data_IF_829611748667
#
_entry.id   IF_829611748667
#
_cell.length_a   1.000
_cell.length_b   1.000
_cell.length_c   1.000
_cell.angle_alpha   90.00
_cell.angle_beta   90.00
_cell.angle_gamma   90.00
#
_symmetry.space_group_name_H-M   'P 1'
#
loop_
_entity.id
_entity.type
_entity.pdbx_description
1 polymer ?
#
# COMPACT_ATOMS: atom_id res chain seq x y z
N UNK A 1 -4.60 6.57 -32.64
CA UNK A 1 -5.48 6.58 -31.70
C UNK A 1 -4.71 6.68 -30.25
N UNK A 2 -4.30 7.70 -29.27
CA UNK A 2 -3.52 7.81 -28.23
C UNK A 2 -4.96 7.43 -27.34
N UNK A 3 -5.08 6.45 -26.68
CA UNK A 3 -5.59 5.53 -25.99
C UNK A 3 -6.12 6.33 -24.47
N UNK A 4 -6.73 7.11 -23.96
CA UNK A 4 -7.02 7.54 -22.84
C UNK A 4 -6.87 6.29 -21.90
N UNK A 5 -5.73 6.42 -20.91
CA UNK A 5 -6.09 5.55 -20.05
C UNK A 5 -6.81 5.94 -18.51
N UNK A 6 -7.33 5.20 -17.98
CA UNK A 6 -7.78 5.54 -16.07
C UNK A 6 -6.51 4.83 -15.22
N UNK A 7 -6.17 6.18 -14.53
CA UNK A 7 -5.25 5.57 -13.45
C UNK A 7 -6.28 5.73 -12.31
N UNK A 8 -5.83 4.34 -11.08
CA UNK A 8 -6.43 4.55 -10.18
C UNK A 8 -5.89 4.43 -8.78
N UNK A 9 -5.71 5.42 -7.79
CA UNK A 9 -4.37 4.98 -6.58
C UNK A 9 -5.64 4.31 -5.72
N UNK A 10 -5.79 3.08 -4.73
CA UNK A 10 -5.78 2.57 -4.06
C UNK A 10 -4.93 2.66 -2.78
N UNK A 11 -4.96 3.84 -1.73
CA UNK A 11 -4.14 4.00 -0.81
C UNK A 11 -4.46 3.71 0.46
N UNK A 12 -4.00 3.03 1.48
CA UNK A 12 -4.32 2.55 2.58
C UNK A 12 -3.39 3.97 3.39
N UNK A 13 -4.19 4.55 4.37
CA UNK A 13 -4.16 5.56 5.01
C UNK A 13 -4.03 4.86 6.64
N UNK A 14 -4.47 3.93 6.83
CA UNK A 14 -4.39 3.29 8.13
C UNK A 14 -3.01 3.59 9.04
N UNK A 15 -3.42 3.14 10.88
CA UNK A 15 -2.17 3.38 11.16
C UNK A 15 -0.95 2.07 11.18
N UNK A 16 -0.83 1.58 10.60
CA UNK A 16 -0.03 0.29 10.19
C UNK A 16 1.10 1.12 9.62
N UNK A 17 0.55 2.42 8.31
CA UNK A 17 1.70 3.21 7.99
C UNK A 17 2.75 4.14 9.13
N UNK A 18 1.93 4.11 10.42
CA UNK A 18 2.27 5.04 11.07
C UNK A 18 3.23 4.44 12.28
N UNK A 19 3.60 3.04 12.54
CA UNK A 19 4.15 2.36 12.99
C UNK A 19 5.74 2.31 12.81
N UNK A 20 6.52 2.32 13.75
CA UNK A 20 7.65 2.40 13.74
C UNK A 20 8.40 4.05 14.70
N UNK A 21 9.97 3.65 14.34
CA UNK A 21 10.65 4.87 15.12
C UNK A 21 10.75 5.77 13.69
N UNK A 22 10.11 5.31 12.68
CA UNK A 22 10.12 5.98 10.90
C UNK A 22 8.80 6.26 9.99
N UNK A 23 7.98 6.60 11.51
CA UNK A 23 6.52 6.96 11.15
C UNK A 23 6.57 7.99 10.34
N UNK A 24 7.08 8.86 10.04
CA UNK A 24 7.60 9.89 8.74
C UNK A 24 8.08 9.18 7.79
N UNK A 25 8.72 8.29 7.45
CA UNK A 25 9.56 7.83 6.35
C UNK A 25 8.24 6.69 5.64
N UNK A 26 7.54 6.10 6.19
CA UNK A 26 6.68 5.16 5.73
C UNK A 26 5.86 5.77 4.71
N UNK A 27 4.95 7.06 5.53
CA UNK A 27 4.04 7.57 5.20
C UNK A 27 4.36 8.68 4.01
N UNK A 28 5.50 9.10 3.97
CA UNK A 28 6.58 9.55 3.17
C UNK A 28 6.91 9.46 1.96
N UNK A 29 7.40 7.70 2.12
CA UNK A 29 7.46 7.16 0.97
C UNK A 29 6.29 6.60 0.18
N UNK A 30 5.43 6.35 0.69
CA UNK A 30 3.76 6.28 -0.05
C UNK A 30 3.19 7.51 -0.73
N UNK A 31 3.72 8.57 -0.20
CA UNK A 31 3.43 9.63 -0.83
C UNK A 31 3.81 10.26 -1.78
N UNK A 32 5.68 10.19 -1.93
CA UNK A 32 6.63 10.12 -3.14
C UNK A 32 5.88 9.66 -3.81
N UNK A 33 5.73 7.78 -3.78
CA UNK A 33 5.01 7.10 -4.58
C UNK A 33 4.23 7.07 -5.57
N UNK A 34 3.08 7.81 -4.68
CA UNK A 34 1.54 8.25 -5.17
C UNK A 34 1.85 9.62 -5.64
N UNK A 35 2.71 10.43 -5.37
CA UNK A 35 2.93 11.74 -6.66
C UNK A 35 3.89 11.19 -7.68
N UNK A 36 4.67 10.26 -7.65
CA UNK A 36 5.26 9.82 -8.99
C UNK A 36 4.22 9.26 -10.17
N UNK A 37 3.58 8.61 -9.46
CA UNK A 37 2.75 7.41 -10.53
C UNK A 37 1.64 8.68 -10.50
N UNK A 38 1.33 9.78 -9.89
CA UNK A 38 0.11 10.58 -10.31
C UNK A 38 1.18 11.81 -11.26
N UNK A 39 1.84 12.04 -11.21
CA UNK A 39 2.51 12.79 -12.10
C UNK A 39 2.98 11.97 -13.99
N UNK A 40 3.14 10.67 -14.02
CA UNK A 40 3.38 9.63 -14.99
C UNK A 40 2.05 9.66 -15.65
N UNK A 41 0.80 9.76 -14.89
CA UNK A 41 -0.19 10.13 -15.39
C UNK A 41 -0.41 10.93 -16.12
N UNK A 42 0.03 12.64 -15.85
CA UNK A 42 -0.14 13.76 -16.51
C UNK A 42 0.25 13.59 -17.62
N UNK A 43 2.14 13.19 -17.69
CA UNK A 43 2.54 13.03 -18.96
C UNK A 43 2.18 12.47 -20.23
N UNK A 44 1.61 11.25 -19.51
CA UNK A 44 0.61 10.20 -20.82
C UNK A 44 -0.59 10.85 -20.92
N UNK A 45 -1.32 12.18 -20.24
CA UNK A 45 -2.16 13.30 -20.46
C UNK A 45 -3.38 11.90 -20.18
N UNK A 46 -3.20 10.86 -19.40
CA UNK A 46 -4.09 9.96 -18.74
C UNK A 46 -5.08 10.83 -17.33
N UNK A 47 -6.09 9.85 -16.75
CA UNK A 47 -7.01 10.00 -16.23
C UNK A 47 -6.21 9.71 -14.49
N UNK A 48 -6.72 10.54 -13.26
CA UNK A 48 -6.49 10.00 -12.28
C UNK A 48 -6.71 9.88 -11.08
N UNK A 49 -7.53 9.14 -10.56
CA UNK A 49 -8.48 9.11 -9.68
C UNK A 49 -7.93 8.57 -8.00
N UNK A 50 -8.33 8.53 -6.89
CA UNK A 50 -7.49 7.99 -5.34
C UNK A 50 -8.92 7.65 -4.97
N UNK A 51 -8.74 6.27 -4.33
CA UNK A 51 -9.11 5.85 -3.07
C UNK A 51 -8.55 5.31 -1.93
N UNK A 52 -8.81 6.52 -0.90
CA UNK A 52 -8.37 6.31 0.73
C UNK A 52 -8.72 5.33 1.23
N UNK A 53 -8.30 4.58 1.56
CA UNK A 53 -8.97 3.48 2.40
C UNK A 53 -8.32 2.85 3.99
N UNK A 54 -9.02 2.56 4.66
CA UNK A 54 -8.71 1.74 6.00
C UNK A 54 -9.41 0.75 6.36
N UNK A 55 -10.04 0.25 7.10
CA UNK A 55 -11.60 -0.93 7.12
C UNK A 55 -12.61 -0.02 7.03
N UNK A 56 -12.24 1.15 6.14
CA UNK A 56 -13.72 1.42 5.33
C UNK A 56 -13.01 2.59 4.19
N UNK A 57 -13.92 2.63 3.52
CA UNK A 57 -13.69 3.82 2.18
C UNK A 57 -13.66 5.29 3.01
N UNK A 58 -12.21 5.94 3.54
CA UNK A 58 -11.91 7.37 3.68
C UNK A 58 -11.81 8.45 3.21
N UNK A 59 -11.87 8.26 1.87
CA UNK A 59 -12.31 9.04 0.71
C UNK A 59 -12.05 8.94 -0.42
N UNK A 60 -13.21 9.00 -1.40
CA UNK A 60 -13.24 8.77 -2.95
C UNK A 60 -12.88 10.24 -3.76
N UNK A 61 -11.49 10.19 -4.39
CA UNK A 61 -11.43 11.37 -5.63
C UNK A 61 -11.56 10.61 -6.88
N UNK A 62 -12.30 11.10 -7.99
CA UNK A 62 -13.08 11.01 -8.81
C UNK A 62 -11.95 11.01 -10.45
N UNK A 63 -11.32 9.91 -11.39
CA UNK A 63 -10.53 10.65 -11.93
C UNK A 63 -10.83 11.61 -12.70
N UNK A 64 -9.78 12.25 -12.90
CA UNK A 64 -10.08 13.80 -13.55
C UNK A 64 -8.45 13.66 -14.33
N UNK A 65 -8.22 14.55 -15.37
CA UNK A 65 -7.16 15.30 -15.98
C UNK A 65 -6.39 16.71 -15.18
N UNK A 66 -5.28 17.01 -15.62
CA UNK A 66 -5.05 17.90 -15.58
C UNK A 66 -4.23 18.22 -14.28
N UNK A 67 -3.18 18.94 -14.56
CA UNK A 67 -2.15 19.18 -13.20
C UNK A 67 -2.59 19.98 -11.83
N UNK A 68 -4.14 20.59 -11.85
CA UNK A 68 -4.47 21.34 -10.75
C UNK A 68 -5.20 20.23 -9.63
N UNK A 69 -5.77 19.39 -10.74
CA UNK A 69 -6.48 17.72 -9.76
C UNK A 69 -5.46 16.81 -9.01
N UNK A 70 -4.17 16.73 -10.16
CA UNK A 70 -2.91 16.10 -9.03
C UNK A 70 -2.37 16.72 -7.62
N UNK A 71 -2.26 17.74 -8.20
CA UNK A 71 -1.92 19.01 -6.50
C UNK A 71 -3.11 18.65 -5.50
N UNK A 72 -4.55 18.92 -5.95
CA UNK A 72 -5.18 18.97 -4.70
C UNK A 72 -4.86 17.05 -4.54
N UNK A 73 -4.81 15.78 -5.12
CA UNK A 73 -4.63 15.01 -4.43
C UNK A 73 -3.48 14.74 -3.74
N UNK A 74 -2.24 15.46 -4.04
CA UNK A 74 -0.82 15.29 -3.68
C UNK A 74 -1.45 16.21 -2.31
N UNK A 75 -2.38 17.18 -2.28
CA UNK A 75 -2.66 18.37 -0.89
C UNK A 75 -3.62 16.99 0.44
N UNK A 76 -4.01 16.42 -0.20
CA UNK A 76 -5.28 15.72 0.43
C UNK A 76 -4.33 14.62 0.94
N UNK A 77 -3.53 13.76 0.16
CA UNK A 77 -2.46 13.30 0.64
C UNK A 77 -1.85 13.10 1.77
N UNK A 78 -0.93 14.36 1.73
CA UNK A 78 -0.06 15.28 2.90
C UNK A 78 -1.12 15.39 4.40
N UNK A 79 -2.42 15.71 3.88
CA UNK A 79 -3.27 16.81 5.22
C UNK A 79 -4.28 15.31 5.82
N UNK A 80 -4.27 14.21 5.26
CA UNK A 80 -5.13 13.28 4.95
C UNK A 80 -4.60 12.56 6.64
N UNK A 81 -6.10 12.58 7.27
CA UNK A 81 -6.14 12.06 9.18
C UNK A 81 -7.31 10.81 8.79
N UNK A 82 -6.74 9.88 8.37
CA UNK A 82 -7.96 8.51 8.65
C UNK A 82 -8.70 8.64 9.75
N UNK A 83 -10.13 8.71 10.53
CA UNK A 83 -11.18 8.05 11.15
C UNK A 83 -10.75 6.05 11.98
N UNK A 84 -10.04 5.66 11.14
CA UNK A 84 -10.00 4.37 11.54
C UNK A 84 -8.53 3.81 11.40
N UNK A 85 -8.08 3.52 11.99
CA UNK A 85 -6.54 2.46 12.44
C UNK A 85 -6.24 1.02 11.97
N UNK A 86 -7.34 0.36 11.54
CA UNK A 86 -7.59 -0.95 10.95
C UNK A 86 -7.50 -0.57 9.14
N UNK A 87 -6.83 -1.89 8.86
CA UNK A 87 -6.63 -2.00 7.20
C UNK A 87 -8.14 -3.23 7.21
N UNK A 88 -8.78 -3.09 5.85
CA UNK A 88 -9.69 -3.85 5.04
C UNK A 88 -9.19 -3.87 3.41
N UNK A 89 -8.43 -4.45 3.32
CA UNK A 89 -8.16 -4.72 1.72
C UNK A 89 -9.48 -5.22 0.72
N UNK A 90 -10.00 -6.07 1.44
CA UNK A 90 -11.53 -6.36 0.53
C UNK A 90 -11.99 -4.98 0.29
N UNK A 91 -12.31 -4.08 1.37
CA UNK A 91 -13.34 -3.35 1.54
C UNK A 91 -12.77 -2.04 0.33
N UNK A 92 -11.88 -1.72 -0.05
CA UNK A 92 -10.87 -0.90 -1.45
C UNK A 92 -11.29 -1.40 -2.42
N UNK A 93 -10.78 -2.72 -2.52
CA UNK A 93 -11.07 -3.78 -4.15
C UNK A 93 -12.19 -3.82 -4.51
N UNK A 94 -13.50 -4.08 -3.74
CA UNK A 94 -14.77 -4.26 -3.83
C UNK A 94 -15.35 -2.85 -3.96
N UNK A 95 -14.95 -1.64 -3.42
CA UNK A 95 -15.83 -0.50 -3.99
C UNK A 95 -15.06 0.32 -4.69
N UNK A 96 -13.54 -0.06 -5.35
CA UNK A 96 -13.18 0.58 -7.08
C UNK A 96 -14.03 -0.87 -7.87
N UNK A 97 -13.81 -1.65 -7.58
CA UNK A 97 -14.88 -2.49 -8.83
C UNK A 97 -16.78 -1.95 -8.71
N UNK A 98 -17.23 -1.17 -8.05
CA UNK A 98 -18.18 -0.38 -7.81
C UNK A 98 -18.26 0.34 -8.59
N UNK A 99 -17.24 1.33 -8.04
CA UNK A 99 -17.61 3.09 -8.32
C UNK A 99 -16.86 2.81 -10.16
N UNK A 100 -15.72 2.18 -10.63
CA UNK A 100 -15.13 2.46 -11.90
C UNK A 100 -16.06 0.88 -12.51
N UNK A 101 -16.68 1.98 -13.58
CA UNK A 101 -17.13 0.81 -14.66
C UNK A 101 -16.46 0.53 -15.43
N UNK A 102 -15.72 1.18 -16.13
CA UNK A 102 -14.40 1.09 -17.14
C UNK A 102 -13.32 0.51 -16.42
N UNK A 103 -12.45 -0.44 -17.67
CA UNK A 103 -11.41 -0.79 -16.96
C UNK A 103 -10.18 0.39 -16.78
N UNK A 104 -9.60 0.30 -15.99
CA UNK A 104 -8.68 1.15 -15.46
C UNK A 104 -7.71 0.84 -14.68
N UNK A 105 -6.14 0.96 -15.23
CA UNK A 105 -5.04 -0.18 -14.25
C UNK A 105 -5.22 1.08 -12.53
N UNK A 106 -4.86 -0.02 -12.08
CA UNK A 106 -4.70 0.75 -10.28
C UNK A 106 -3.87 -0.05 -9.53
N UNK A 107 -3.09 1.03 -9.43
CA UNK A 107 -1.45 0.99 -8.05
C UNK A 107 -2.74 0.80 -6.70
N UNK A 108 -2.18 -0.64 -6.33
CA UNK A 108 -2.77 -0.43 -4.65
C UNK A 108 -1.50 -0.44 -3.71
N UNK A 109 -1.50 0.39 -3.06
CA UNK A 109 0.17 1.12 -1.59
C UNK A 109 -0.48 0.73 -0.66
N UNK A 110 -0.20 -0.34 0.18
CA UNK A 110 -0.06 -0.66 1.62
C UNK A 110 1.14 -1.46 1.88
N UNK A 111 1.06 -1.63 3.40
CA UNK A 111 1.94 -2.92 3.65
C UNK A 111 1.16 -4.08 3.95
N UNK A 112 -0.03 -3.90 3.45
CA UNK A 112 -0.83 -5.71 3.26
C UNK A 112 -0.98 -6.01 4.65
N UNK A 113 -0.69 -5.77 5.61
CA UNK A 113 -0.89 -6.10 6.95
C UNK A 113 -2.32 -6.07 7.61
N UNK A 114 -3.39 -7.29 6.72
CA UNK A 114 -4.39 -6.89 6.72
C UNK A 114 -5.03 -8.52 7.08
N UNK A 115 -6.16 -9.18 8.64
CA UNK A 115 -5.65 -10.22 9.02
C UNK A 115 -7.19 -11.20 8.04
N UNK A 116 -8.31 -10.35 6.93
CA UNK A 116 -8.98 -10.52 6.34
C UNK A 116 -8.84 -11.39 5.07
N UNK A 117 -9.48 -12.43 4.55
CA UNK A 117 -9.41 -12.68 3.08
C UNK A 117 -9.38 -12.34 2.44
N UNK A 118 -8.68 -10.90 1.21
CA UNK A 118 -8.99 -10.67 0.42
C UNK A 118 -8.99 -10.96 -0.84
N UNK A 119 -8.25 -12.64 -1.08
CA UNK A 119 -8.18 -13.14 -2.43
C UNK A 119 -9.08 -13.17 -3.14
N UNK A 120 -10.20 -13.45 -2.97
CA UNK A 120 -11.60 -13.62 -4.03
C UNK A 120 -11.74 -12.21 -4.37
N UNK A 121 -11.99 -10.68 -3.90
CA UNK A 121 -12.14 -9.99 -3.84
C UNK A 121 -11.05 -9.41 -5.15
N UNK A 122 -10.20 -9.51 -4.71
CA UNK A 122 -8.67 -9.21 -5.68
C UNK A 122 -8.76 -9.77 -7.25
N UNK A 123 -8.89 -10.69 -7.06
CA UNK A 123 -9.16 -12.22 -8.11
C UNK A 123 -10.17 -11.50 -9.17
N UNK A 124 -11.25 -10.94 -8.45
CA UNK A 124 -12.66 -10.19 -9.23
C UNK A 124 -12.17 -9.08 -9.85
N UNK A 125 -11.50 -8.31 -9.20
CA UNK A 125 -11.29 -6.85 -9.10
C UNK A 125 -9.89 -6.66 -10.61
N UNK A 126 -8.82 -7.71 -10.43
CA UNK A 126 -8.34 -8.30 -11.21
C UNK A 126 -8.87 -8.78 -12.73
N UNK A 127 -9.77 -9.58 -12.94
CA UNK A 127 -10.25 -9.92 -13.93
C UNK A 127 -11.03 -8.63 -14.75
N UNK A 128 -11.48 -7.19 -13.99
CA UNK A 128 -12.32 -6.17 -14.02
C UNK A 128 -11.03 -4.75 -14.39
N UNK A 129 -10.12 -5.15 -13.81
CA UNK A 129 -8.91 -4.11 -13.62
C UNK A 129 -7.70 -4.21 -14.16
N UNK A 130 -6.29 -3.63 -14.42
CA UNK A 130 -5.39 -3.95 -14.11
C UNK A 130 -5.04 -3.33 -12.90
N UNK A 131 -4.93 -4.86 -11.98
CA UNK A 131 -4.12 -3.86 -10.80
C UNK A 131 -2.97 -4.59 -10.52
N UNK A 132 -1.89 -3.72 -9.67
CA UNK A 132 -0.93 -3.99 -9.30
C UNK A 132 -0.68 -3.40 -7.68
N UNK A 133 0.02 -4.33 -6.96
CA UNK A 133 0.58 -4.38 -5.81
C UNK A 133 1.53 -3.72 -5.13
N UNK A 134 1.58 -2.43 -4.30
CA UNK A 134 3.04 -2.01 -4.07
C UNK A 134 2.98 -2.20 -2.63
N UNK A 135 3.57 -2.66 -1.68
CA UNK A 135 3.88 -3.23 -0.84
C UNK A 135 5.08 -2.57 -0.17
N UNK A 136 4.76 -1.47 0.64
CA UNK A 136 5.70 -0.25 1.35
C UNK A 136 5.68 -1.12 2.99
N UNK A 137 6.97 -1.07 3.33
CA UNK A 137 7.57 -1.82 4.82
C UNK A 137 8.43 -1.05 5.09
N UNK A 138 8.04 -1.09 6.89
CA UNK A 138 9.73 -0.66 7.17
C UNK A 138 10.50 -1.97 7.56
N UNK A 139 11.87 -1.78 8.16
CA UNK A 139 12.59 -2.86 8.08
C UNK A 139 12.25 -3.51 9.40
N UNK A 140 12.40 -2.80 10.30
CA UNK A 140 11.83 -3.06 11.77
C UNK A 140 10.33 -3.79 11.62
N UNK A 141 9.89 -4.21 10.47
CA UNK A 141 8.87 -4.68 10.32
C UNK A 141 9.18 -6.34 10.34
N UNK A 142 10.23 -6.32 9.49
CA UNK A 142 10.87 -7.78 9.43
C UNK A 142 11.91 -8.35 10.22
N UNK A 143 12.60 -7.17 10.64
CA UNK A 143 13.80 -7.62 11.96
C UNK A 143 13.59 -6.77 13.37
N UNK A 144 13.64 -7.73 14.41
CA UNK A 144 14.00 -6.89 15.06
C UNK A 144 15.14 -6.80 15.53
N UNK A 145 15.58 -5.01 16.32
CA UNK A 145 16.57 -4.87 16.32
C UNK A 145 17.34 -5.15 18.13
N UNK A 146 18.43 -5.78 18.19
CA UNK A 146 19.16 -6.27 19.47
C UNK A 146 19.43 -4.87 20.56
N UNK A 147 18.78 -4.60 20.87
CA UNK A 147 18.56 -3.19 22.01
C UNK A 147 18.44 -3.43 22.98
N UNK A 148 18.09 -4.76 23.34
CA UNK A 148 17.31 -5.10 24.99
C UNK A 148 16.11 -4.73 24.88
N UNK A 149 15.31 -4.38 26.72
CA UNK A 149 14.36 -4.20 26.49
C UNK A 149 13.86 -2.96 25.75
N UNK A 150 12.91 -3.24 25.08
CA UNK A 150 11.93 -2.24 24.19
C UNK A 150 10.19 -2.16 24.19
N UNK A 151 10.33 -0.59 24.07
CA UNK A 151 8.49 -0.85 24.36
C UNK A 151 8.13 -0.70 22.99
N UNK A 152 7.07 -2.12 22.63
CA UNK A 152 6.13 -1.99 21.35
C UNK A 152 4.81 -1.67 21.35
N UNK A 153 3.94 -1.05 20.73
CA UNK A 153 2.97 -0.87 20.64
C UNK A 153 2.08 -1.39 19.24
N UNK A 154 1.04 -2.35 19.70
CA UNK A 154 0.06 -2.55 18.34
C UNK A 154 -0.61 -1.22 17.97
N UNK A 155 -0.53 -1.33 16.50
CA UNK A 155 -1.01 0.08 15.61
C UNK A 155 -2.72 0.04 15.82
N UNK A 156 -2.84 -1.41 15.74
CA UNK A 156 -4.35 -1.36 15.59
C UNK A 156 -5.22 -1.24 17.31
N UNK A 157 -4.58 -1.91 18.12
CA UNK A 157 -5.32 -1.80 19.10
C UNK A 157 -4.74 -0.72 20.15
N UNK A 158 -3.81 -0.01 19.96
CA UNK A 158 -2.76 0.96 20.73
C UNK A 158 -1.83 0.12 22.14
N UNK A 159 -2.55 -1.64 22.50
CA UNK A 159 -1.77 -1.89 23.74
C UNK A 159 -0.24 -2.20 23.59
N UNK A 160 0.36 -1.66 24.34
CA UNK A 160 1.64 -1.26 24.42
C UNK A 160 2.23 -2.41 25.58
N UNK A 161 3.60 -3.15 25.23
CA UNK A 161 4.13 -4.10 25.95
C UNK A 161 5.64 -3.97 26.10
N UNK A 162 6.24 -4.46 26.56
CA UNK A 162 8.08 -4.40 26.88
C UNK A 162 8.13 -5.78 26.59
N UNK A 163 8.77 -5.83 25.30
CA UNK A 163 9.70 -6.83 25.20
C UNK A 163 11.42 -7.04 25.08
N UNK A 164 11.86 -8.01 25.38
CA UNK A 164 13.26 -8.04 25.48
C UNK A 164 13.88 -8.47 24.27
N UNK A 165 14.49 -7.41 23.32
CA UNK A 165 15.05 -7.93 22.04
C UNK A 165 16.45 -8.57 22.09
N UNK A 166 17.14 -8.31 23.18
CA UNK A 166 18.40 -9.26 23.30
C UNK A 166 17.85 -10.76 22.98
N UNK A 167 16.60 -11.31 23.60
CA UNK A 167 16.12 -12.72 23.31
C UNK A 167 16.87 -13.15 21.42
N UNK A 168 17.17 -14.05 21.69
CA UNK A 168 17.62 -14.59 20.14
C UNK A 168 16.47 -15.45 19.41
N UNK A 169 15.47 -15.82 20.70
CA UNK A 169 14.69 -16.71 19.89
C UNK A 169 13.54 -16.03 19.64
N UNK A 170 13.54 -14.22 20.88
CA UNK A 170 12.62 -14.01 20.32
C UNK A 170 12.31 -12.95 18.52
N UNK A 171 13.51 -12.19 18.43
CA UNK A 171 14.28 -12.56 17.08
C UNK A 171 13.82 -12.90 15.79
N UNK A 172 14.07 -14.22 16.49
CA UNK A 172 14.12 -15.66 15.24
C UNK A 172 12.47 -15.61 14.93
N UNK A 173 11.67 -15.99 16.08
CA UNK A 173 10.74 -16.24 15.81
C UNK A 173 9.22 -14.69 15.41
N UNK A 174 10.37 -13.64 15.56
CA UNK A 174 9.40 -12.77 14.62
C UNK A 174 9.85 -12.63 13.13
N UNK A 175 11.23 -13.03 12.53
CA UNK A 175 11.45 -12.97 11.64
C UNK A 175 10.94 -14.11 10.80
N UNK A 176 10.68 -15.03 11.59
CA UNK A 176 9.40 -16.79 10.75
C UNK A 176 8.21 -15.92 10.12
N UNK A 177 7.72 -15.35 11.70
CA UNK A 177 6.44 -15.00 11.56
C UNK A 177 6.22 -13.96 10.17
N UNK A 178 6.89 -12.91 9.72
CA UNK A 178 7.24 -11.93 8.87
C UNK A 178 7.53 -13.34 7.71
N UNK A 179 8.45 -14.17 7.56
CA UNK A 179 8.85 -14.86 6.13
C UNK A 179 7.68 -15.79 5.70
N UNK A 180 6.50 -16.02 7.04
CA UNK A 180 5.68 -16.55 6.99
C UNK A 180 4.22 -15.90 5.98
N UNK A 181 4.13 -15.05 6.78
CA UNK A 181 3.03 -13.28 6.00
C UNK A 181 3.47 -13.48 4.87
N UNK A 182 4.64 -12.92 4.67
CA UNK A 182 5.00 -12.77 3.45
C UNK A 182 5.02 -13.92 2.17
N UNK A 183 5.40 -15.15 2.92
CA UNK A 183 4.96 -16.13 1.59
C UNK A 183 2.93 -16.29 1.25
N UNK A 184 2.45 -16.08 2.07
CA UNK A 184 0.79 -16.00 2.20
C UNK A 184 0.53 -14.56 1.49
N UNK A 185 0.83 -13.68 1.26
CA UNK A 185 0.75 -12.53 0.99
C UNK A 185 1.21 -12.77 -0.53
N UNK A 186 2.47 -13.19 -1.12
CA UNK A 186 3.17 -13.22 -2.49
C UNK A 186 2.13 -14.86 -3.26
N UNK A 187 1.86 -15.44 -2.24
CA UNK A 187 0.50 -16.76 -2.23
C UNK A 187 -0.50 -16.03 -3.17
N UNK A 188 -1.63 -14.99 -2.21
CA UNK A 188 -2.33 -14.51 -3.00
C UNK A 188 -2.23 -13.63 -3.52
N UNK A 189 -0.72 -12.87 -4.10
CA UNK A 189 -0.96 -12.02 -5.47
C UNK A 189 -0.53 -12.89 -6.63
N UNK A 190 0.20 -14.04 -6.21
CA UNK A 190 -0.14 -14.59 -7.68
C UNK A 190 -1.43 -15.46 -7.93
N UNK A 191 -1.99 -16.08 -7.06
CA UNK A 191 -3.14 -16.45 -7.49
C UNK A 191 -4.14 -16.04 -8.35
N UNK A 192 -4.18 -14.39 -7.54
CA UNK A 192 -4.92 -13.78 -8.09
C UNK A 192 -4.62 -13.08 -9.55
N UNK A 193 -3.18 -13.77 -10.19
CA UNK A 193 -2.41 -12.88 -11.01
C UNK A 193 -2.72 -11.48 -10.79
N UNK A 194 -2.13 -11.00 -9.94
CA UNK A 194 -1.63 -9.50 -9.76
C UNK A 194 -0.42 -9.34 -9.95
N UNK A 195 0.35 -8.72 -10.40
CA UNK A 195 1.79 -8.33 -10.07
C UNK A 195 1.93 -6.97 -9.10
N UNK A 196 3.41 -7.21 -7.98
CA UNK A 196 3.40 -7.07 -7.44
C UNK A 196 4.90 -6.29 -6.99
N UNK A 197 5.41 -5.61 -6.16
CA UNK A 197 6.68 -5.15 -5.99
C UNK A 197 6.54 -4.87 -4.42
N UNK A 198 7.77 -5.47 -3.55
CA UNK A 198 7.56 -4.75 -2.05
C UNK A 198 9.09 -3.87 -2.19
N UNK A 199 8.73 -2.74 -1.12
CA UNK A 199 9.72 -2.04 -0.94
C UNK A 199 10.00 -1.71 0.08
N UNK A 200 10.94 -1.66 0.67
CA UNK A 200 11.25 -1.38 2.08
C UNK A 200 11.76 -0.06 1.79
N UNK A 201 11.67 0.89 3.40
CA UNK A 201 11.38 2.36 3.73
C UNK A 201 13.08 2.72 3.16
N UNK A 202 14.07 2.08 3.33
CA UNK A 202 15.13 2.71 3.25
C UNK A 202 16.08 2.20 1.55
N UNK A 203 14.73 1.45 0.44
CA UNK A 203 15.24 1.20 -0.68
C UNK A 203 14.79 2.22 -1.75
N UNK A 204 15.45 2.62 -3.10
CA UNK A 204 15.40 3.35 -4.01
C UNK A 204 13.77 2.44 -4.41
N UNK A 205 13.46 3.20 -4.40
CA UNK A 205 11.71 3.01 -4.60
C UNK A 205 11.45 3.42 -6.18
N UNK A 206 12.36 4.24 -6.69
CA UNK A 206 12.14 4.61 -8.23
C UNK A 206 12.75 3.29 -9.03
N UNK A 207 13.73 2.84 -8.49
CA UNK A 207 14.08 1.59 -9.21
C UNK A 207 13.42 0.38 -9.02
N UNK A 208 13.04 0.68 -7.99
CA UNK A 208 11.94 -0.74 -7.59
C UNK A 208 10.44 -0.44 -8.69
N UNK A 209 10.49 0.15 -9.22
CA UNK A 209 8.66 0.94 -9.65
C UNK A 209 9.05 0.59 -11.14
N UNK A 210 10.62 0.98 -12.05
CA UNK A 210 11.09 0.67 -12.97
C UNK A 210 11.35 -1.04 -13.27
N UNK A 211 11.71 -1.58 -12.45
CA UNK A 211 11.81 -3.08 -12.73
C UNK A 211 10.88 -3.66 -12.68
N UNK A 212 9.84 -2.99 -11.86
CA UNK A 212 8.41 -3.70 -12.38
C UNK A 212 7.65 -3.63 -13.55
N UNK A 213 7.42 -1.96 -13.88
CA UNK A 213 7.49 -1.83 -15.47
C UNK A 213 8.17 -2.27 -16.57
N UNK A 214 8.97 -2.89 -16.12
CA UNK A 214 10.20 -2.95 -17.30
C UNK A 214 9.62 -4.80 -17.38
N UNK A 215 9.43 -5.75 -15.97
CA UNK A 215 8.60 -7.05 -16.35
C UNK A 215 7.51 -6.85 -17.24
N UNK A 216 6.62 -5.76 -17.45
CA UNK A 216 4.80 -5.52 -17.74
C UNK A 216 5.21 -5.56 -19.19
N UNK A 217 6.21 -4.75 -19.79
CA UNK A 217 6.56 -4.70 -21.25
C UNK A 217 7.11 -5.91 -21.82
#
# INVERSE_FOLDING_TARGET
>A
EERELTVMLLIDVSNSLDFGTVKQLKKDMVTEIAATLAFSAIQNNDKIGVIFFSDRIEKFIPPKKGRKHILYIIRELLDFKPESKRTDIKIAVEYLTNVIKKRCTTFMISDFIDENDFRNALTIANRKHDIVAIQVYDRRMAELPDVGLMKVRDAETGHEQWIDTSSRALRRAHNDWWIQRQGVLNETFTKSNVDSVSIRTDQDYVKSLLNLFAKRN
#
